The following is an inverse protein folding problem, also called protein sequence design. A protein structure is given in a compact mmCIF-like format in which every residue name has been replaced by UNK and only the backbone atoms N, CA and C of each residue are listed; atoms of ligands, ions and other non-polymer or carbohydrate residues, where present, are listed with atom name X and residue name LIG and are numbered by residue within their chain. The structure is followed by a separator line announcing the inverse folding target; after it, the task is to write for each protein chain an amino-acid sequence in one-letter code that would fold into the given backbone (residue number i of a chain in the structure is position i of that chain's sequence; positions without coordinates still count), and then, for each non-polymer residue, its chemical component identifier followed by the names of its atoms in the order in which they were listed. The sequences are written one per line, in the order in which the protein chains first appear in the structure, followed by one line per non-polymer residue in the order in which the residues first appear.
data_IF_496099281887
#
_entry.id   IF_496099281887
#
_cell.length_a   1.000
_cell.length_b   1.000
_cell.length_c   1.000
_cell.angle_alpha   90.00
_cell.angle_beta   90.00
_cell.angle_gamma   90.00
#
_symmetry.space_group_name_H-M   'P 1'
#
loop_
_entity.id
_entity.type
_entity.pdbx_description
1 polymer ?
#
# COMPACT_ATOMS: atom_id res chain seq x y z
N UNK A 1 21.13 9.99 17.67
CA UNK A 1 21.46 9.98 19.66
C UNK A 1 20.02 9.12 20.44
N UNK A 2 18.94 9.11 20.03
CA UNK A 2 18.25 8.07 20.34
C UNK A 2 18.38 6.46 20.08
N UNK A 3 18.94 6.23 18.90
CA UNK A 3 19.23 4.73 19.05
C UNK A 3 20.56 4.47 19.84
N UNK A 4 21.27 5.51 20.30
CA UNK A 4 22.85 5.65 20.79
C UNK A 4 22.84 5.46 22.18
N UNK A 5 21.43 6.27 22.64
CA UNK A 5 21.00 6.27 23.97
C UNK A 5 20.14 4.79 24.55
N UNK A 6 19.38 4.13 23.73
CA UNK A 6 18.94 2.92 23.41
C UNK A 6 19.86 1.67 23.84
N UNK A 7 21.00 1.82 22.76
CA UNK A 7 22.07 0.38 23.15
C UNK A 7 22.87 0.88 24.26
N UNK A 8 22.96 2.33 24.95
CA UNK A 8 23.70 2.20 25.62
C UNK A 8 22.84 1.94 27.31
N UNK A 9 21.75 2.01 27.46
CA UNK A 9 20.84 2.18 28.39
C UNK A 9 20.89 0.06 28.42
N UNK A 10 20.41 -0.39 26.87
CA UNK A 10 20.07 -1.84 26.94
C UNK A 10 22.07 -2.93 27.25
N UNK A 11 22.84 -2.25 27.15
CA UNK A 11 24.55 -2.71 27.53
C UNK A 11 24.36 -2.30 29.32
N UNK A 12 23.44 -1.39 29.71
CA UNK A 12 24.12 -0.93 31.12
C UNK A 12 23.02 -2.14 31.68
N UNK A 13 21.77 -2.32 31.73
CA UNK A 13 21.07 -3.38 31.62
C UNK A 13 21.65 -4.66 32.00
N UNK A 14 22.13 -4.95 30.88
CA UNK A 14 22.89 -6.19 30.68
C UNK A 14 23.93 -6.50 31.36
N UNK A 15 24.96 -5.85 31.67
CA UNK A 15 25.85 -5.45 32.32
C UNK A 15 25.51 -5.05 34.04
N UNK A 16 24.73 -5.37 34.24
CA UNK A 16 24.33 -4.96 35.20
C UNK A 16 23.93 -6.55 36.05
N UNK A 17 23.48 -7.43 35.18
CA UNK A 17 23.70 -8.77 35.91
C UNK A 17 25.00 -9.54 35.84
N UNK A 18 26.01 -9.00 35.96
CA UNK A 18 27.87 -9.36 35.65
C UNK A 18 28.13 -8.91 36.93
N UNK A 19 27.64 -7.93 37.92
CA UNK A 19 28.10 -8.00 38.84
C UNK A 19 27.40 -8.66 40.45
N UNK A 20 26.52 -9.28 39.92
CA UNK A 20 25.99 -10.07 40.97
C UNK A 20 26.42 -11.61 40.57
N UNK A 21 28.04 -12.01 39.72
CA UNK A 21 28.38 -12.91 39.16
C UNK A 21 29.51 -13.02 40.38
N UNK A 22 29.59 -13.71 41.41
CA UNK A 22 30.87 -14.20 42.28
C UNK A 22 32.05 -14.76 41.82
N UNK A 23 33.08 -14.14 41.83
CA UNK A 23 34.77 -14.78 41.04
C UNK A 23 34.28 -16.42 41.45
N UNK A 24 34.22 -16.95 42.72
CA UNK A 24 33.71 -18.31 42.92
C UNK A 24 33.12 -18.91 42.34
N UNK A 25 32.09 -18.15 41.81
CA UNK A 25 30.93 -19.06 41.10
C UNK A 25 31.09 -19.13 39.53
N UNK A 26 31.72 -17.84 39.22
CA UNK A 26 32.27 -18.00 37.60
C UNK A 26 33.31 -19.03 37.34
N UNK A 27 34.15 -19.63 38.57
CA UNK A 27 35.65 -20.24 38.78
C UNK A 27 34.55 -21.83 38.42
N UNK A 28 34.13 -22.18 39.82
CA UNK A 28 33.34 -23.35 39.70
C UNK A 28 32.25 -23.61 38.35
N UNK A 29 32.28 -22.90 37.28
CA UNK A 29 31.28 -23.75 36.30
C UNK A 29 30.33 -23.93 36.07
N UNK A 30 29.43 -23.35 37.30
CA UNK A 30 27.81 -23.25 37.05
C UNK A 30 27.11 -24.67 37.15
N UNK A 31 27.73 -26.01 36.80
CA UNK A 31 26.86 -27.53 36.76
C UNK A 31 26.49 -28.10 38.62
N UNK A 32 26.41 -27.92 39.34
CA UNK A 32 25.94 -28.48 40.67
C UNK A 32 24.33 -28.49 40.89
N UNK A 33 23.56 -29.34 40.17
CA UNK A 33 21.98 -29.03 40.52
C UNK A 33 21.53 -29.99 39.14
N UNK A 34 21.28 -31.36 39.58
CA UNK A 34 20.24 -32.02 38.62
C UNK A 34 19.07 -31.49 39.01
N UNK A 35 18.76 -30.61 37.42
CA UNK A 35 17.76 -30.53 37.52
C UNK A 35 16.50 -31.01 37.08
N UNK A 36 15.58 -32.40 37.69
CA UNK A 36 14.51 -32.89 37.03
C UNK A 36 13.20 -31.90 36.98
N UNK A 37 13.36 -31.18 36.44
CA UNK A 37 12.35 -30.47 35.91
C UNK A 37 12.10 -31.11 34.46
N UNK A 38 10.88 -31.62 33.97
CA UNK A 38 10.38 -32.10 33.11
C UNK A 38 10.31 -31.35 31.97
N UNK A 39 11.74 -32.09 31.33
CA UNK A 39 12.11 -31.45 29.78
C UNK A 39 11.83 -31.81 28.96
N UNK A 40 10.62 -32.37 28.61
CA UNK A 40 10.27 -33.04 27.39
C UNK A 40 8.44 -32.67 27.14
N UNK A 41 8.22 -31.36 25.69
CA UNK A 41 6.65 -31.35 25.69
C UNK A 41 6.36 -32.26 25.08
N UNK A 42 6.99 -33.16 24.18
CA UNK A 42 6.41 -34.24 23.60
C UNK A 42 7.23 -35.76 24.16
N UNK A 43 6.51 -36.61 23.79
CA UNK A 43 6.85 -37.89 23.98
C UNK A 43 7.07 -38.98 23.01
N UNK A 44 8.15 -39.16 23.35
CA UNK A 44 9.13 -40.03 21.89
C UNK A 44 8.58 -40.77 21.57
N UNK A 45 7.90 -42.21 22.29
CA UNK A 45 7.37 -43.32 22.19
C UNK A 45 5.80 -43.46 22.16
N UNK A 46 5.55 -41.86 21.59
CA UNK A 46 4.29 -41.47 20.78
C UNK A 46 4.41 -41.53 19.61
N UNK A 47 5.57 -40.80 19.24
CA UNK A 47 6.14 -40.61 17.48
C UNK A 47 6.77 -41.42 16.78
N UNK A 48 5.84 -42.10 16.31
CA UNK A 48 6.23 -43.02 15.02
C UNK A 48 6.73 -42.78 13.63
N UNK A 49 6.39 -41.27 13.07
CA UNK A 49 6.33 -40.72 11.90
C UNK A 49 7.88 -39.53 11.83
N UNK A 50 8.19 -39.02 12.83
CA UNK A 50 9.34 -38.20 13.16
C UNK A 50 10.64 -38.43 13.16
N UNK A 51 11.54 -38.14 11.72
CA UNK A 51 12.79 -38.67 12.07
C UNK A 51 13.85 -38.12 13.64
N UNK A 52 14.37 -38.88 14.15
CA UNK A 52 15.11 -38.37 15.47
C UNK A 52 15.55 -36.60 15.31
N UNK A 53 16.32 -36.19 14.51
CA UNK A 53 16.29 -34.90 14.53
C UNK A 53 15.60 -34.05 14.27
N UNK A 54 14.61 -33.97 14.02
CA UNK A 54 13.20 -33.62 13.98
C UNK A 54 12.59 -33.37 15.43
N UNK A 55 11.96 -34.43 15.95
CA UNK A 55 12.02 -34.90 17.00
C UNK A 55 12.24 -33.81 17.68
N UNK A 56 13.87 -34.10 17.95
CA UNK A 56 14.28 -33.17 19.07
C UNK A 56 14.68 -31.58 18.74
N UNK A 57 14.59 -30.99 17.44
CA UNK A 57 14.29 -29.89 16.94
C UNK A 57 12.86 -29.34 17.69
N UNK A 58 11.83 -29.65 17.30
CA UNK A 58 10.50 -29.62 17.40
C UNK A 58 10.24 -29.65 19.04
N UNK A 59 10.93 -30.28 20.12
CA UNK A 59 10.84 -30.42 21.72
C UNK A 59 11.51 -29.52 22.12
N UNK A 60 13.22 -29.08 21.78
CA UNK A 60 13.88 -28.04 22.15
C UNK A 60 13.02 -26.77 21.85
N UNK A 61 12.54 -26.59 20.98
CA UNK A 61 12.06 -25.22 20.66
C UNK A 61 10.57 -25.18 21.80
N UNK A 62 9.67 -26.11 21.99
CA UNK A 62 8.67 -25.91 22.44
C UNK A 62 8.67 -25.83 24.01
N UNK A 63 10.22 -26.14 24.71
CA UNK A 63 10.50 -26.37 26.04
C UNK A 63 10.86 -25.43 26.41
N UNK A 64 11.91 -24.44 25.44
CA UNK A 64 12.70 -23.84 25.67
C UNK A 64 12.65 -22.32 24.97
N UNK A 65 10.97 -22.15 24.63
CA UNK A 65 11.02 -20.91 23.68
C UNK A 65 11.68 -19.55 24.14
N UNK A 66 11.80 -19.35 25.39
CA UNK A 66 12.47 -18.21 25.81
C UNK A 66 13.89 -18.00 25.45
N UNK A 67 15.11 -18.78 24.91
CA UNK A 67 15.50 -18.71 24.27
C UNK A 67 15.87 -18.30 22.97
N UNK A 68 14.75 -19.03 22.52
CA UNK A 68 14.35 -18.71 20.73
C UNK A 68 13.83 -17.28 20.76
N UNK A 69 13.23 -16.42 22.19
CA UNK A 69 12.40 -15.49 21.78
C UNK A 69 13.28 -14.35 21.27
N UNK A 70 14.81 -13.91 21.34
CA UNK A 70 15.83 -13.11 20.47
C UNK A 70 15.29 -12.89 19.08
N UNK A 71 15.53 -14.65 18.49
CA UNK A 71 15.51 -14.38 17.05
C UNK A 71 13.96 -14.42 16.91
N UNK A 72 13.05 -15.08 17.21
CA UNK A 72 11.68 -14.64 16.81
C UNK A 72 10.71 -13.38 16.72
N UNK A 73 11.41 -12.35 17.52
CA UNK A 73 11.01 -11.24 17.57
C UNK A 73 12.31 -10.76 16.61
N UNK A 74 13.13 -10.99 16.25
CA UNK A 74 14.29 -10.70 15.17
C UNK A 74 13.61 -10.56 13.91
N UNK A 75 13.29 -12.25 13.71
CA UNK A 75 12.90 -12.70 12.38
C UNK A 75 11.07 -12.06 11.78
N UNK A 76 10.33 -12.26 13.15
CA UNK A 76 9.03 -11.73 12.86
C UNK A 76 8.90 -10.05 12.45
N UNK A 77 9.85 -8.96 13.06
CA UNK A 77 9.90 -7.68 12.75
C UNK A 77 10.64 -7.32 11.14
N UNK A 78 11.50 -8.39 11.05
CA UNK A 78 11.93 -7.96 9.54
C UNK A 78 10.64 -8.77 8.63
N UNK A 79 10.36 -9.20 8.97
CA UNK A 79 9.19 -10.20 7.65
C UNK A 79 8.08 -8.84 7.52
N UNK A 80 7.88 -8.41 8.76
CA UNK A 80 6.88 -6.89 9.18
C UNK A 80 7.09 -5.88 7.88
N UNK A 81 8.69 -5.56 8.57
CA UNK A 81 9.40 -4.67 7.78
C UNK A 81 9.72 -4.54 5.90
N UNK A 82 9.38 -5.97 5.76
CA UNK A 82 9.26 -6.61 4.31
C UNK A 82 8.02 -6.27 3.79
N UNK A 83 7.12 -7.14 4.24
CA UNK A 83 5.95 -7.36 4.16
C UNK A 83 4.70 -5.80 4.03
N UNK A 84 5.08 -4.81 4.96
CA UNK A 84 4.49 -3.32 4.66
C UNK A 84 4.76 -2.58 3.29
N UNK A 85 6.15 -2.47 2.98
CA UNK A 85 5.95 -1.78 1.61
C UNK A 85 5.93 -2.32 0.19
N UNK A 86 5.49 -4.13 0.53
CA UNK A 86 4.94 -4.85 -0.57
C UNK A 86 3.69 -4.95 -0.68
N UNK A 87 2.67 -4.76 0.67
CA UNK A 87 1.12 -4.60 0.81
C UNK A 87 1.05 -2.97 0.15
N UNK A 88 1.52 -2.26 0.58
CA UNK A 88 1.47 -0.97 -0.10
C UNK A 88 1.40 -0.35 -1.72
N UNK A 89 2.59 -1.34 -2.27
CA UNK A 89 2.51 -1.51 -3.36
C UNK A 89 1.81 -2.03 -4.08
N UNK A 90 1.26 -3.09 -3.73
CA UNK A 90 0.06 -4.14 -3.81
C UNK A 90 -1.75 -3.20 -4.19
N UNK A 91 -1.56 -2.50 -2.86
CA UNK A 91 -2.82 -1.41 -2.39
C UNK A 91 -2.78 -0.49 -3.61
N UNK A 92 -1.47 0.26 -3.79
CA UNK A 92 -1.67 1.40 -5.22
C UNK A 92 -1.87 0.71 -6.32
N UNK A 93 -1.96 -0.90 -6.81
CA UNK A 93 -2.61 -1.49 -8.14
C UNK A 93 -3.76 -1.50 -8.37
N UNK A 94 -4.62 -1.36 -6.29
CA UNK A 94 -5.63 -2.02 -7.04
C UNK A 94 -6.62 -1.53 -7.79
N UNK A 95 -7.87 -1.64 -8.15
CA UNK A 95 -8.85 -1.11 -9.08
C UNK A 95 -9.69 -0.30 -8.04
N UNK A 96 -9.36 -0.21 -6.47
CA UNK A 96 -10.16 0.13 -5.67
C UNK A 96 -9.21 1.76 -5.54
N UNK A 97 -8.22 1.08 -5.41
CA UNK A 97 -6.85 2.88 -5.26
C UNK A 97 -7.28 3.10 -6.74
N UNK A 98 -7.24 2.77 -7.96
CA UNK A 98 -7.33 3.60 -8.92
C UNK A 98 -8.76 4.77 -9.26
N UNK A 99 -10.01 4.17 -8.46
CA UNK A 99 -11.16 5.08 -8.79
C UNK A 99 -10.90 6.36 -7.60
N UNK A 100 -9.88 5.79 -6.86
CA UNK A 100 -9.79 7.16 -5.83
C UNK A 100 -9.14 8.29 -6.40
N UNK A 101 -8.22 8.10 -7.69
CA UNK A 101 -7.51 8.57 -8.73
C UNK A 101 -8.43 9.29 -9.50
N UNK A 102 -9.74 8.86 -9.70
CA UNK A 102 -11.02 9.35 -10.66
C UNK A 102 -10.34 8.68 -12.02
N UNK A 103 -10.24 7.49 -11.56
CA UNK A 103 -10.07 6.48 -13.51
C UNK A 103 -11.40 5.11 -13.01
N UNK A 104 -12.13 5.32 -13.95
CA UNK A 104 -12.64 4.17 -13.93
C UNK A 104 -12.24 2.74 -14.50
N UNK A 105 -11.82 2.13 -13.88
CA UNK A 105 -10.76 0.58 -14.35
C UNK A 105 -11.99 -0.09 -15.26
N UNK A 106 -13.38 -0.02 -15.36
CA UNK A 106 -14.37 -0.76 -15.76
C UNK A 106 -14.38 -0.78 -17.31
N UNK A 107 -13.45 0.45 -17.62
CA UNK A 107 -13.93 1.42 -19.18
C UNK A 107 -13.34 -0.10 -20.25
N UNK A 108 -13.69 0.27 -21.38
CA UNK A 108 -13.18 -0.71 -22.46
C UNK A 108 -11.71 -0.31 -22.70
N UNK A 109 -11.42 0.91 -22.82
CA UNK A 109 -10.24 1.51 -23.00
C UNK A 109 -9.88 2.68 -22.18
N UNK A 110 -8.73 3.23 -23.11
CA UNK A 110 -8.62 4.89 -22.60
C UNK A 110 -7.90 5.75 -23.52
N UNK A 111 -8.40 6.89 -23.91
CA UNK A 111 -7.00 7.50 -25.19
C UNK A 111 -6.23 9.08 -23.68
N UNK A 112 -4.88 9.03 -23.88
CA UNK A 112 -4.06 9.72 -23.26
C UNK A 112 -5.10 11.69 -23.61
N UNK A 113 -5.16 11.62 -24.60
CA UNK A 113 -5.11 12.99 -25.92
C UNK A 113 -6.17 12.65 -26.63
N UNK A 114 -7.32 13.50 -26.98
CA UNK A 114 -8.08 13.53 -28.06
C UNK A 114 -7.74 14.44 -29.19
N UNK A 115 -6.93 15.19 -29.09
CA UNK A 115 -6.71 16.35 -29.91
C UNK A 115 -6.30 15.87 -30.99
N UNK A 116 -5.72 14.47 -31.21
CA UNK A 116 -4.94 13.86 -32.19
C UNK A 116 -3.83 14.59 -32.66
N UNK A 117 -3.63 15.23 -34.15
CA UNK A 117 -2.54 15.81 -34.63
C UNK A 117 -2.67 17.24 -34.57
N UNK A 118 -3.70 17.39 -33.99
CA UNK A 118 -4.36 18.91 -33.57
C UNK A 118 -3.04 19.21 -32.37
N UNK A 119 -2.10 20.29 -32.74
CA UNK A 119 -1.41 20.75 -31.44
C UNK A 119 -2.04 21.98 -30.56
N UNK A 120 -3.46 22.11 -30.59
CA UNK A 120 -3.84 22.92 -29.87
C UNK A 120 -4.79 22.50 -28.72
N UNK A 121 -4.12 22.12 -27.30
CA UNK A 121 -4.94 22.14 -25.98
C UNK A 121 -6.72 22.56 -25.95
N UNK A 122 -7.23 21.88 -25.85
CA UNK A 122 -8.62 22.14 -25.40
C UNK A 122 -8.28 23.33 -23.95
N UNK A 123 -8.97 24.47 -24.43
CA UNK A 123 -8.97 25.74 -23.02
C UNK A 123 -10.58 25.33 -22.43
N UNK A 124 -11.48 24.63 -22.83
CA UNK A 124 -12.66 24.47 -21.90
C UNK A 124 -13.17 23.48 -22.13
N UNK A 125 -14.18 23.28 -21.18
CA UNK A 125 -15.20 21.97 -21.43
C UNK A 125 -15.66 21.58 -22.65
N UNK A 126 -17.13 23.18 -23.53
CA UNK A 126 -17.10 22.77 -24.56
C UNK A 126 -16.05 22.30 -25.80
N UNK A 127 -15.07 22.88 -25.67
CA UNK A 127 -13.91 22.70 -26.54
C UNK A 127 -13.78 20.94 -26.60
N UNK A 128 -13.78 20.14 -25.33
CA UNK A 128 -13.66 18.99 -25.12
C UNK A 128 -14.65 17.91 -25.46
N UNK A 129 -16.04 18.53 -25.24
CA UNK A 129 -17.01 17.98 -25.51
C UNK A 129 -17.39 17.68 -27.04
N UNK A 130 -16.66 18.99 -27.80
CA UNK A 130 -16.91 18.96 -29.25
C UNK A 130 -15.79 17.75 -29.46
N UNK A 131 -14.12 17.72 -28.93
CA UNK A 131 -13.61 16.79 -29.02
C UNK A 131 -14.19 15.20 -28.91
N UNK A 132 -14.69 14.85 -27.78
CA UNK A 132 -14.98 13.81 -27.34
C UNK A 132 -16.43 13.39 -28.33
N UNK A 133 -17.06 14.13 -28.87
CA UNK A 133 -17.98 13.75 -29.54
C UNK A 133 -17.58 13.29 -31.41
N UNK A 134 -16.71 14.15 -31.61
CA UNK A 134 -15.68 13.89 -32.72
C UNK A 134 -15.23 12.63 -33.01
N UNK A 135 -14.42 12.28 -32.16
CA UNK A 135 -13.86 10.86 -31.51
C UNK A 135 -14.23 9.92 -31.53
N UNK A 136 -15.88 9.96 -31.02
CA UNK A 136 -17.08 8.92 -31.04
C UNK A 136 -17.94 8.78 -32.09
N UNK A 137 -17.74 9.90 -33.03
CA UNK A 137 -18.33 9.85 -34.93
C UNK A 137 -17.36 8.85 -35.72
N UNK A 138 -15.60 9.24 -35.41
CA UNK A 138 -14.53 8.27 -36.10
C UNK A 138 -14.81 7.08 -35.96
N UNK A 139 -15.06 6.89 -34.75
CA UNK A 139 -15.06 5.20 -34.08
C UNK A 139 -16.42 4.40 -34.52
N UNK A 140 -17.59 4.92 -34.61
CA UNK A 140 -18.90 4.85 -35.17
C UNK A 140 -18.76 4.37 -36.74
N UNK A 141 -18.28 5.54 -37.67
CA UNK A 141 -17.87 5.54 -39.17
C UNK A 141 -17.20 3.95 -39.04
N UNK A 142 -16.47 3.50 -38.54
CA UNK A 142 -15.47 2.33 -38.37
C UNK A 142 -16.33 0.79 -37.84
N UNK A 143 -17.80 1.19 -36.99
CA UNK A 143 -18.42 0.16 -36.51
C UNK A 143 -18.04 0.27 -34.93
N UNK A 144 -17.52 0.80 -34.51
CA UNK A 144 -17.36 0.70 -33.29
C UNK A 144 -18.75 2.09 -32.73
N UNK A 145 -19.40 0.89 -31.39
CA UNK A 145 -20.26 2.40 -31.00
C UNK A 145 -19.93 2.38 -29.19
N UNK A 146 -18.68 3.37 -29.31
CA UNK A 146 -18.13 3.72 -28.34
C UNK A 146 -18.90 5.03 -27.53
N UNK A 147 -18.77 5.05 -26.16
CA UNK A 147 -19.48 6.21 -25.40
C UNK A 147 -17.71 6.80 -25.05
N UNK A 148 -17.53 8.00 -24.71
CA UNK A 148 -16.76 8.69 -24.09
C UNK A 148 -16.95 9.54 -23.20
N UNK A 149 -15.71 9.53 -21.64
CA UNK A 149 -16.29 9.68 -20.59
C UNK A 149 -14.93 10.84 -20.21
N UNK A 150 -14.64 11.93 -19.97
CA UNK A 150 -13.45 12.75 -19.49
C UNK A 150 -13.72 13.46 -18.41
N UNK A 151 -12.49 13.90 -17.09
CA UNK A 151 -12.75 15.02 -16.31
C UNK A 151 -11.94 16.77 -16.69
N UNK A 152 -12.97 17.17 -16.56
CA UNK A 152 -11.98 18.41 -17.29
C UNK A 152 -11.62 18.93 -15.46
N UNK A 153 -10.33 19.74 -15.85
CA UNK A 153 -9.28 19.64 -14.47
C UNK A 153 -9.40 21.67 -14.54
N UNK A 154 -10.27 22.03 -13.04
CA UNK A 154 -9.95 23.24 -12.96
C UNK A 154 -9.53 24.08 -11.19
N UNK A 155 -8.77 24.91 -11.80
CA UNK A 155 -8.79 25.18 -9.60
C UNK A 155 -9.70 26.93 -9.88
N UNK A 156 -10.08 26.32 -9.05
CA UNK A 156 -11.56 27.38 -8.61
C UNK A 156 -11.63 28.16 -6.93
N UNK A 157 -11.57 29.48 -6.77
CA UNK A 157 -11.08 29.99 -5.65
C UNK A 157 -12.68 29.74 -4.82
N UNK A 158 -13.20 28.51 -4.21
CA UNK A 158 -13.96 28.71 -3.30
C UNK A 158 -13.65 29.07 -2.02
N UNK A 159 -15.10 29.77 -1.26
CA UNK A 159 -15.00 30.81 -0.39
C UNK A 159 -16.63 30.20 0.27
N UNK A 160 -16.55 31.20 1.89
CA UNK A 160 -18.28 30.91 2.87
C UNK A 160 -18.42 32.31 2.08
N UNK A 161 -19.95 32.41 2.21
CA UNK A 161 -20.64 33.77 1.72
C UNK A 161 -20.11 35.04 2.88
N UNK A 162 -19.49 35.85 1.98
CA UNK A 162 -19.48 36.97 2.59
C UNK A 162 -18.17 37.22 2.62
N UNK A 163 -17.31 35.60 2.24
CA UNK A 163 -15.65 35.88 2.92
C UNK A 163 -14.88 35.95 1.62
N UNK A 164 -13.64 36.99 1.51
CA UNK A 164 -12.76 36.50 0.25
C UNK A 164 -11.90 35.08 0.77
N UNK A 165 -11.70 34.36 0.17
CA UNK A 165 -10.63 32.70 -0.29
C UNK A 165 -9.94 33.61 -1.59
N UNK A 166 -8.65 33.24 -1.10
CA UNK A 166 -7.32 33.09 -2.13
C UNK A 166 -7.26 31.83 -2.26
N UNK A 167 -7.25 30.49 -1.91
CA UNK A 167 -7.16 29.04 -1.94
C UNK A 167 -7.67 28.96 -2.84
N UNK A 168 -7.05 28.06 -4.30
CA UNK A 168 -7.53 27.84 -5.27
C UNK A 168 -7.67 25.97 -4.96
N UNK A 169 -8.85 25.40 -5.36
CA UNK A 169 -9.38 24.19 -5.14
C UNK A 169 -9.11 23.16 -6.28
N UNK A 170 -8.41 22.30 -6.68
CA UNK A 170 -8.65 21.59 -7.90
C UNK A 170 -10.05 20.89 -7.99
N UNK A 171 -10.47 21.62 -8.99
CA UNK A 171 -12.07 21.00 -9.55
C UNK A 171 -12.53 19.92 -10.48
N UNK A 172 -13.27 19.30 -10.32
CA UNK A 172 -13.32 18.20 -11.38
C UNK A 172 -14.65 18.26 -11.87
N UNK A 173 -14.58 18.28 -13.39
CA UNK A 173 -16.16 18.42 -13.96
C UNK A 173 -16.01 17.27 -15.02
N UNK A 174 -16.70 16.23 -14.68
CA UNK A 174 -17.09 14.91 -15.60
C UNK A 174 -17.66 15.14 -16.73
N UNK A 175 -17.24 15.49 -18.20
CA UNK A 175 -17.75 15.29 -19.16
C UNK A 175 -18.05 13.73 -19.61
N UNK A 176 -19.20 13.49 -20.02
CA UNK A 176 -19.62 12.25 -20.69
C UNK A 176 -20.88 11.60 -19.68
N UNK A 177 -21.04 10.38 -19.40
CA UNK A 177 -22.11 9.66 -18.96
C UNK A 177 -22.48 8.54 -17.96
N UNK A 178 -20.99 8.04 -18.14
CA UNK A 178 -20.43 6.85 -17.33
C UNK A 178 -19.81 7.16 -15.80
N UNK A 179 -20.88 7.68 -15.09
CA UNK A 179 -20.12 8.26 -14.00
C UNK A 179 -20.13 6.83 -12.32
N UNK A 180 -20.66 6.31 -12.67
CA UNK A 180 -21.26 5.61 -11.52
C UNK A 180 -20.22 5.03 -10.53
N UNK A 181 -18.75 4.71 -11.19
CA UNK A 181 -17.25 4.71 -10.85
C UNK A 181 -17.61 5.14 -9.61
N UNK A 182 -18.06 6.47 -9.37
CA UNK A 182 -17.78 7.75 -8.10
C UNK A 182 -18.24 7.27 -7.15
N UNK A 183 -17.33 7.03 -5.90
CA UNK A 183 -17.93 6.59 -4.63
C UNK A 183 -18.24 8.36 -4.04
N UNK A 184 -19.21 8.22 -3.21
CA UNK A 184 -19.44 9.17 -1.77
C UNK A 184 -19.44 8.44 -0.27
N UNK A 185 -19.09 9.27 0.28
CA UNK A 185 -18.40 8.61 1.51
C UNK A 185 -19.76 9.18 2.67
N UNK A 186 -20.13 10.65 2.23
CA UNK A 186 -21.51 10.92 2.90
C UNK A 186 -22.00 11.44 1.67
N UNK A 187 -23.56 11.85 1.54
CA UNK A 187 -25.12 12.46 0.77
C UNK A 187 -24.31 12.38 -0.68
N UNK A 188 -24.23 12.93 -1.18
CA UNK A 188 -24.67 12.40 -2.72
C UNK A 188 -24.10 13.16 -3.71
N UNK A 189 -23.54 12.87 -5.40
CA UNK A 189 -22.88 13.06 -6.47
C UNK A 189 -24.11 14.58 -6.76
N UNK A 190 -23.45 15.17 -7.12
CA UNK A 190 -24.26 16.68 -7.35
C UNK A 190 -24.70 16.15 -8.54
N UNK A 191 -26.12 16.94 -8.60
CA UNK A 191 -27.43 16.41 -9.28
C UNK A 191 -27.32 18.02 -10.42
N UNK A 192 -27.82 19.26 -9.60
CA UNK A 192 -27.92 20.43 -9.99
C UNK A 192 -26.83 21.12 -10.70
N UNK A 193 -26.79 22.01 -11.55
CA UNK A 193 -25.62 22.99 -11.82
C UNK A 193 -25.18 23.59 -10.80
N UNK A 194 -25.62 24.26 -9.63
CA UNK A 194 -25.34 24.51 -8.06
C UNK A 194 -25.13 24.18 -7.27
N UNK A 195 -25.02 22.25 -7.69
CA UNK A 195 -24.47 21.42 -6.10
C UNK A 195 -23.07 21.35 -6.61
N UNK A 196 -22.44 20.65 -5.01
CA UNK A 196 -20.86 20.65 -5.39
C UNK A 196 -20.50 18.99 -4.40
N UNK A 197 -19.70 18.44 -4.70
CA UNK A 197 -19.16 17.89 -3.77
C UNK A 197 -17.66 17.78 -3.20
N UNK A 198 -17.32 18.14 -2.23
CA UNK A 198 -16.07 18.33 -1.81
C UNK A 198 -15.27 16.62 -1.55
N UNK A 199 -14.10 16.53 -1.18
CA UNK A 199 -13.56 15.76 -0.44
C UNK A 199 -13.22 15.98 1.13
N UNK A 200 -13.37 14.92 1.44
CA UNK A 200 -13.36 14.91 3.25
C UNK A 200 -12.46 16.00 3.80
N UNK A 201 -11.30 15.78 3.14
CA UNK A 201 -9.77 16.36 3.69
C UNK A 201 -10.14 18.65 3.43
N UNK A 202 -11.09 19.02 2.51
CA UNK A 202 -11.78 20.09 2.70
C UNK A 202 -12.34 21.09 3.27
N UNK A 203 -13.29 19.90 3.59
CA UNK A 203 -14.63 20.17 4.25
C UNK A 203 -13.99 19.93 5.32
N UNK A 204 -12.65 19.41 6.68
CA UNK A 204 -12.58 19.46 7.78
C UNK A 204 -11.51 20.34 7.83
N UNK A 205 -11.06 20.99 7.22
CA UNK A 205 -10.18 22.19 7.10
C UNK A 205 -10.47 23.45 6.96
N UNK A 206 -11.85 23.72 6.32
CA UNK A 206 -12.75 24.39 6.10
C UNK A 206 -13.58 24.78 6.89
N UNK A 207 -14.24 23.45 7.82
CA UNK A 207 -15.04 23.75 9.27
C UNK A 207 -16.14 23.80 7.78
N UNK A 208 -16.38 22.83 6.72
CA UNK A 208 -17.54 23.24 5.99
C UNK A 208 -18.48 21.59 6.08
N UNK A 209 -19.88 21.88 5.73
CA UNK A 209 -20.64 20.70 5.97
C UNK A 209 -21.26 20.27 4.57
N UNK A 210 -22.39 19.17 4.86
CA UNK A 210 -23.27 18.90 3.81
C UNK A 210 -24.44 19.93 4.33
N UNK A 211 -25.03 20.55 3.21
CA UNK A 211 -25.80 21.44 3.32
C UNK A 211 -25.55 22.77 3.02
N UNK A 212 -24.32 23.14 3.43
CA UNK A 212 -23.98 24.61 3.34
C UNK A 212 -23.41 25.50 2.05
N UNK A 213 -23.69 26.55 1.98
CA UNK A 213 -23.53 27.45 0.81
C UNK A 213 -21.98 28.08 0.64
N UNK A 214 -21.50 27.49 -0.37
CA UNK A 214 -20.42 28.27 -0.84
C UNK A 214 -20.11 28.82 -2.07
N UNK A 215 -19.39 30.09 -2.38
CA UNK A 215 -19.29 30.82 -3.69
C UNK A 215 -17.88 30.61 -4.17
N UNK A 216 -17.48 30.77 -4.98
CA UNK A 216 -16.49 30.89 -5.74
C UNK A 216 -16.74 32.16 -6.97
N UNK A 217 -16.08 32.91 -6.94
CA UNK A 217 -15.54 34.24 -7.63
C UNK A 217 -14.73 33.48 -9.48
N UNK A 218 -15.70 33.48 -10.32
CA UNK A 218 -15.19 33.33 -11.61
C UNK A 218 -15.20 34.39 -12.72
N UNK A 219 -14.18 35.02 -13.27
CA UNK A 219 -14.46 36.35 -14.38
C UNK A 219 -15.23 36.92 -14.12
N UNK A 220 -14.92 37.23 -12.45
CA UNK A 220 -15.84 38.60 -12.22
C UNK A 220 -17.67 37.94 -12.35
N UNK A 221 -17.95 37.05 -11.76
CA UNK A 221 -19.32 36.54 -11.90
C UNK A 221 -19.25 35.21 -10.28
N UNK A 222 -20.06 35.82 -9.78
CA UNK A 222 -20.10 34.61 -8.43
C UNK A 222 -21.08 33.47 -8.87
N UNK A 223 -20.38 32.63 -8.51
CA UNK A 223 -21.27 31.50 -8.58
C UNK A 223 -21.99 30.94 -7.45
N UNK A 224 -22.83 30.57 -6.90
CA UNK A 224 -23.36 30.14 -5.53
C UNK A 224 -23.67 28.71 -5.60
N UNK A 225 -23.05 27.32 -4.69
CA UNK A 225 -23.07 26.40 -4.67
C UNK A 225 -23.54 26.00 -3.07
N UNK A 226 -24.29 24.60 -3.27
CA UNK A 226 -24.37 24.32 -2.16
C UNK A 226 -23.56 22.37 -1.83
N UNK A 227 -23.05 22.33 -0.63
CA UNK A 227 -22.35 20.97 -1.00
C UNK A 227 -23.38 19.82 -0.49
N UNK A 228 -23.54 18.91 -1.53
CA UNK A 228 -24.56 17.49 -1.25
C UNK A 228 -23.61 16.24 -0.69
N UNK A 229 -22.07 16.31 -1.12
CA UNK A 229 -22.01 15.13 -0.81
C UNK A 229 -19.98 15.49 -0.61
N UNK A 230 -19.94 13.86 0.42
CA UNK A 230 -18.00 13.90 0.68
C UNK A 230 -17.95 12.84 -0.01
N UNK A 231 -16.42 12.82 -0.25
CA UNK A 231 -15.64 11.82 -1.07
C UNK A 231 -14.40 11.76 -0.32
N UNK A 232 -13.68 10.23 -0.24
CA UNK A 232 -12.43 9.90 -0.95
C UNK A 232 -11.63 10.57 -2.22
N UNK A 233 -10.72 11.44 -1.99
CA UNK A 233 -9.66 11.28 -3.35
C UNK A 233 -8.05 11.57 -3.01
N UNK A 234 -7.39 11.20 -3.71
CA UNK A 234 -6.02 10.65 -3.73
C UNK A 234 -5.14 12.50 -4.65
N UNK A 235 -6.18 12.84 -5.32
CA UNK A 235 -5.99 13.33 -6.44
C UNK A 235 -5.22 15.05 -5.29
N UNK A 236 -3.93 15.32 -5.83
CA UNK A 236 -3.61 16.59 -5.06
C UNK A 236 -3.65 16.43 -3.37
N UNK A 237 -3.19 15.38 -3.45
CA UNK A 237 -3.02 15.22 -1.67
C UNK A 237 -4.09 14.89 -0.92
N UNK A 238 -5.38 14.63 -1.54
CA UNK A 238 -7.38 14.81 -1.07
C UNK A 238 -7.75 16.04 -0.95
N UNK A 239 -6.72 17.05 -1.99
CA UNK A 239 -7.80 18.64 -1.99
C UNK A 239 -8.28 18.58 -3.02
N UNK A 240 -9.52 18.37 -3.38
CA UNK A 240 -10.31 18.20 -5.06
C UNK A 240 -11.83 18.40 -4.43
N UNK A 241 -12.56 19.01 -5.42
CA UNK A 241 -13.67 18.96 -5.50
C UNK A 241 -14.82 18.81 -6.90
N UNK A 242 -15.96 17.81 -6.80
CA UNK A 242 -16.59 17.52 -8.20
C UNK A 242 -17.43 18.90 -8.09
N UNK A 243 -17.90 18.98 -9.67
CA UNK A 243 -18.60 19.99 -10.34
C UNK A 243 -19.39 19.19 -10.70
N UNK A 244 -21.15 19.53 -11.11
CA UNK A 244 -21.58 18.95 -11.97
C UNK A 244 -22.10 19.19 -13.30
N UNK A 245 -21.91 18.47 -14.14
CA UNK A 245 -21.31 18.28 -15.53
C UNK A 245 -22.13 19.47 -16.80
N UNK A 246 -23.49 19.66 -16.22
CA UNK A 246 -24.23 20.57 -16.73
C UNK A 246 -24.18 22.62 -16.31
N UNK A 247 -23.05 22.34 -15.29
CA UNK A 247 -22.20 23.48 -14.79
C UNK A 247 -21.37 24.45 -15.85
N UNK A 248 -22.12 25.59 -16.70
CA UNK A 248 -21.56 25.76 -17.78
C UNK A 248 -19.92 26.88 -17.15
N UNK A 249 -18.69 26.19 -17.73
CA UNK A 249 -17.63 26.78 -17.05
C UNK A 249 -16.86 27.06 -18.59
N UNK A 250 -17.80 27.34 -19.95
CA UNK A 250 -17.34 27.43 -21.52
C UNK A 250 -16.49 28.84 -21.20
N UNK A 251 -16.63 29.87 -19.63
CA UNK A 251 -15.83 31.13 -20.15
C UNK A 251 -14.49 30.78 -19.28
N UNK A 252 -14.44 29.62 -18.20
CA UNK A 252 -13.65 29.30 -17.46
C UNK A 252 -12.42 28.53 -18.01
N UNK A 253 -11.01 29.12 -17.72
CA UNK A 253 -9.91 27.87 -18.67
C UNK A 253 -9.32 26.89 -17.90
N UNK A 254 -9.98 25.88 -19.15
CA UNK A 254 -9.63 24.63 -18.10
C UNK A 254 -8.06 24.29 -17.94
N UNK A 255 -7.22 24.01 -16.73
CA UNK A 255 -6.01 23.98 -16.42
C UNK A 255 -5.63 22.16 -18.05
N UNK A 256 -6.50 21.37 -17.27
CA UNK A 256 -6.03 20.11 -18.50
C UNK A 256 -7.19 19.44 -18.23
N UNK A 257 -7.58 18.43 -18.99
CA UNK A 257 -8.26 17.14 -19.00
C UNK A 257 -7.67 15.63 -18.23
N UNK A 258 -8.43 14.78 -17.89
CA UNK A 258 -8.00 13.71 -17.40
C UNK A 258 -8.62 12.89 -17.80
N UNK A 259 -7.82 11.59 -18.22
CA UNK A 259 -8.08 10.78 -18.80
C UNK A 259 -9.30 10.14 -19.70
N UNK A 260 -9.55 10.21 -20.91
CA UNK A 260 -9.74 9.69 -21.34
C UNK A 260 -10.80 8.17 -21.42
N UNK A 261 -11.71 8.21 -21.14
CA UNK A 261 -12.18 6.98 -20.69
C UNK A 261 -13.73 6.38 -21.95
N UNK A 262 -12.86 5.17 -22.44
CA UNK A 262 -13.58 4.67 -23.71
C UNK A 262 -14.48 3.75 -23.31
N UNK A 263 -15.76 3.50 -23.53
CA UNK A 263 -16.70 2.26 -23.04
C UNK A 263 -17.27 2.32 -24.28
N UNK A 264 -17.38 0.53 -24.68
CA UNK A 264 -17.82 0.12 -25.49
C UNK A 264 -18.27 -1.03 -25.40
N UNK A 265 -19.66 -2.11 -25.85
CA UNK A 265 -19.47 -3.62 -25.88
C UNK A 265 -18.66 -4.17 -26.52
N UNK A 266 -17.34 -5.03 -25.82
CA UNK A 266 -16.63 -6.00 -26.58
C UNK A 266 -16.37 -7.19 -26.10
N UNK A 267 -16.41 -8.20 -26.94
CA UNK A 267 -15.37 -9.36 -26.23
C UNK A 267 -14.16 -9.31 -26.22
N UNK A 268 -13.43 -8.73 -26.58
CA UNK A 268 -12.05 -8.67 -26.66
C UNK A 268 -11.62 -8.31 -25.18
N UNK A 269 -10.26 -8.61 -25.29
CA UNK A 269 -9.63 -8.31 -23.22
C UNK A 269 -8.89 -6.71 -23.96
N UNK A 270 -9.18 -5.91 -22.91
CA UNK A 270 -8.38 -4.64 -22.67
C UNK A 270 -6.88 -4.50 -23.92
N UNK A 271 -6.02 -5.60 -24.00
CA UNK A 271 -5.19 -5.46 -24.99
C UNK A 271 -5.07 -5.88 -26.08
N UNK A 272 -6.09 -6.95 -26.26
CA UNK A 272 -6.38 -7.07 -27.71
C UNK A 272 -7.02 -5.84 -28.55
N UNK A 273 -8.09 -5.26 -28.05
CA UNK A 273 -8.75 -4.12 -28.31
C UNK A 273 -7.78 -2.83 -28.97
N UNK A 274 -6.79 -2.81 -27.61
CA UNK A 274 -6.12 -1.46 -27.20
C UNK A 274 -5.40 -2.01 -28.79
N UNK A 275 -4.81 -2.72 -28.99
CA UNK A 275 -4.01 -3.14 -30.19
C UNK A 275 -4.67 -2.64 -31.13
N UNK A 276 -5.62 -3.73 -31.40
CA UNK A 276 -6.36 -2.89 -32.64
C UNK A 276 -6.79 -1.72 -32.99
N UNK A 277 -7.27 -0.94 -31.54
CA UNK A 277 -7.97 0.56 -32.09
C UNK A 277 -6.29 1.23 -32.67
N UNK A 278 -4.99 1.38 -31.78
CA UNK A 278 -3.99 1.78 -32.03
C UNK A 278 -3.48 1.37 -33.75
N UNK A 279 -4.18 0.82 -34.39
CA UNK A 279 -3.69 -0.04 -35.51
C UNK A 279 -4.52 0.87 -36.53
N UNK A 280 -5.82 1.05 -35.84
CA UNK A 280 -6.95 1.68 -36.45
C UNK A 280 -7.06 3.62 -36.51
N UNK A 281 -7.05 3.74 -35.45
CA UNK A 281 -6.73 4.87 -35.13
C UNK A 281 -5.55 5.46 -34.58
N UNK A 282 -4.22 5.56 -35.66
CA UNK A 282 -2.75 5.60 -35.54
C UNK A 282 -2.49 7.00 -34.75
N UNK A 283 -3.37 7.76 -34.74
CA UNK A 283 -3.70 9.73 -34.22
C UNK A 283 -4.10 9.68 -32.88
N UNK A 284 -4.25 8.78 -31.98
CA UNK A 284 -4.48 8.86 -30.49
C UNK A 284 -3.78 7.56 -29.90
N UNK A 285 -3.18 7.53 -28.69
CA UNK A 285 -2.58 7.21 -28.23
C UNK A 285 -3.48 6.33 -26.91
N UNK A 286 -3.44 4.78 -27.07
CA UNK A 286 -4.59 3.96 -26.34
C UNK A 286 -3.90 3.09 -25.04
N UNK A 287 -4.57 2.70 -24.34
CA UNK A 287 -3.95 2.67 -22.91
C UNK A 287 -5.01 1.46 -22.71
N UNK A 288 -3.87 0.47 -21.69
CA UNK A 288 -5.67 -0.60 -21.10
C UNK A 288 -5.48 0.44 -19.56
N UNK A 289 -6.25 0.16 -18.25
CA UNK A 289 -6.67 0.24 -17.34
C UNK A 289 -5.44 -0.06 -16.33
N UNK A 290 -4.46 -1.02 -16.76
CA UNK A 290 -3.22 -1.16 -15.56
C UNK A 290 -2.50 0.00 -16.28
N UNK A 291 -2.10 0.36 -17.43
CA UNK A 291 -1.22 1.29 -17.78
C UNK A 291 -1.62 2.86 -17.87
N UNK A 292 -2.80 2.79 -17.38
CA UNK A 292 -3.26 4.17 -16.95
C UNK A 292 -2.86 4.46 -15.40
N UNK A 293 -3.36 3.28 -14.44
CA UNK A 293 -2.65 3.18 -13.34
C UNK A 293 -1.49 3.26 -13.27
N UNK A 294 -0.29 2.57 -13.79
CA UNK A 294 0.75 2.56 -13.88
C UNK A 294 1.69 3.79 -14.63
N UNK A 295 0.80 4.84 -14.83
CA UNK A 295 1.07 5.72 -15.16
C UNK A 295 0.74 6.89 -14.40
N UNK A 296 -0.47 6.62 -13.62
CA UNK A 296 -0.59 7.99 -12.50
C UNK A 296 -0.02 7.70 -11.09
N UNK A 297 0.19 6.78 -10.99
CA UNK A 297 0.78 5.50 -9.79
C UNK A 297 2.53 5.56 -9.63
N UNK A 298 2.71 4.81 -11.21
CA UNK A 298 4.32 4.25 -11.38
C UNK A 298 5.31 5.01 -10.95
N UNK A 299 5.50 6.17 -10.95
CA UNK A 299 6.69 7.25 -10.36
C UNK A 299 6.79 6.99 -8.73
N UNK A 300 5.79 7.10 -8.23
CA UNK A 300 5.71 6.48 -6.60
C UNK A 300 6.19 4.90 -6.57
N UNK A 301 5.57 4.23 -7.26
CA UNK A 301 6.02 2.35 -7.21
C UNK A 301 6.85 2.41 -8.02
N UNK A 302 7.54 3.09 -8.50
CA UNK A 302 9.42 2.38 -9.52
C UNK A 302 10.19 3.00 -8.01
N UNK A 303 9.92 4.65 -7.61
CA UNK A 303 10.52 4.83 -6.51
C UNK A 303 10.17 3.90 -4.86
N UNK A 304 9.61 3.40 -4.75
CA UNK A 304 9.12 2.43 -3.67
C UNK A 304 9.76 1.15 -4.06
N UNK A 305 9.83 0.88 -5.24
CA UNK A 305 10.69 -0.53 -5.54
C UNK A 305 11.92 -0.64 -5.66
N UNK A 306 12.94 0.55 -6.11
CA UNK A 306 14.05 0.92 -6.05
C UNK A 306 14.44 0.78 -4.83
N UNK A 307 13.26 0.82 -4.08
CA UNK A 307 14.19 1.30 -2.12
C UNK A 307 13.84 0.03 -1.64
N UNK A 308 13.01 -1.06 -2.15
CA UNK A 308 12.76 -2.21 -1.76
C UNK A 308 13.72 -3.48 -1.72
N UNK A 309 14.38 -3.49 -3.26
CA UNK A 309 15.91 -4.15 -3.09
C UNK A 309 16.44 -3.97 -2.15
N UNK A 310 17.45 -2.69 -2.05
CA UNK A 310 18.22 -2.78 -1.45
C UNK A 310 18.26 -2.71 0.66
N UNK A 311 16.37 -2.53 0.66
CA UNK A 311 15.95 -2.98 1.87
C UNK A 311 16.11 -3.88 2.66
N UNK A 312 15.15 -4.77 1.25
CA UNK A 312 15.24 -6.29 1.86
C UNK A 312 16.53 -7.30 1.60
N UNK A 313 17.60 -6.73 0.91
CA UNK A 313 19.27 -7.54 1.01
C UNK A 313 19.86 -7.14 2.51
N UNK A 314 19.66 -5.89 2.86
CA UNK A 314 20.10 -4.93 4.02
C UNK A 314 19.74 -6.36 5.30
N UNK A 315 18.64 -6.17 5.37
CA UNK A 315 17.34 -6.63 6.26
C UNK A 315 17.86 -8.58 6.05
N UNK A 316 18.10 -8.86 4.88
CA UNK A 316 18.75 -10.12 5.03
C UNK A 316 19.97 -10.66 5.62
N UNK A 317 20.83 -9.48 5.38
CA UNK A 317 22.11 -9.74 5.97
C UNK A 317 22.18 -9.35 7.32
N UNK A 318 21.15 -8.83 8.17
CA UNK A 318 21.09 -8.54 9.39
C UNK A 318 21.06 -10.13 9.86
N UNK A 319 19.44 -10.51 9.06
CA UNK A 319 19.29 -11.64 9.84
C UNK A 319 20.22 -12.95 9.87
N UNK A 320 21.04 -12.94 8.72
CA UNK A 320 22.15 -13.85 8.43
C UNK A 320 23.03 -13.56 9.75
N UNK A 321 23.41 -12.67 9.74
CA UNK A 321 24.32 -12.37 10.67
C UNK A 321 24.02 -12.57 12.47
N UNK A 322 22.74 -12.37 12.58
CA UNK A 322 22.12 -12.73 14.05
C UNK A 322 21.62 -14.09 14.08
N UNK A 323 21.46 -14.76 12.76
CA UNK A 323 21.37 -16.21 13.08
C UNK A 323 22.90 -17.14 13.13
N UNK A 324 23.89 -16.49 12.82
CA UNK A 324 25.44 -17.11 12.29
C UNK A 324 25.63 -16.54 14.24
N UNK A 325 25.14 -15.38 14.76
CA UNK A 325 25.76 -15.30 16.18
C UNK A 325 25.23 -16.44 17.26
N UNK A 326 23.60 -16.69 16.78
CA UNK A 326 22.83 -17.21 17.61
C UNK A 326 23.68 -18.44 17.93
N UNK A 327 23.47 -19.10 16.91
CA UNK A 327 23.58 -20.24 16.23
C UNK A 327 25.27 -20.78 17.04
N UNK A 328 26.25 -19.78 16.98
CA UNK A 328 27.22 -19.77 17.39
C UNK A 328 27.11 -20.19 19.51
N UNK A 329 26.18 -19.19 19.33
CA UNK A 329 25.96 -19.01 20.64
C UNK A 329 25.36 -20.46 21.19
N UNK A 330 24.41 -20.80 20.52
CA UNK A 330 23.87 -22.44 21.01
C UNK A 330 24.56 -23.54 20.86
N UNK A 331 25.92 -23.63 19.83
CA UNK A 331 26.94 -24.59 20.04
C UNK A 331 27.60 -24.43 21.21
N UNK A 332 27.96 -23.44 21.60
CA UNK A 332 29.07 -23.03 22.85
C UNK A 332 28.27 -23.56 23.96
N UNK A 333 26.78 -23.64 24.09
CA UNK A 333 26.15 -23.37 25.35
C UNK A 333 26.00 -25.33 25.51
N UNK A 334 25.54 -25.70 24.16
CA UNK A 334 25.23 -27.09 24.26
C UNK A 334 26.03 -28.14 23.95
N UNK A 335 27.58 -27.34 24.33
CA UNK A 335 28.44 -28.75 23.69
C UNK A 335 29.01 -30.06 24.71
N UNK A 336 28.15 -29.64 25.85
CA UNK A 336 27.93 -31.06 26.93
C UNK A 336 27.39 -31.85 26.03
N UNK A 337 25.73 -31.33 25.43
CA UNK A 337 24.72 -32.16 25.14
C UNK A 337 25.14 -33.08 23.65
N UNK A 338 25.94 -31.89 22.93
CA UNK A 338 26.35 -32.60 21.45
C UNK A 338 27.28 -33.30 22.07
N UNK A 339 28.61 -33.53 22.81
CA UNK A 339 29.30 -34.61 23.45
C UNK A 339 28.72 -36.06 23.68
N UNK A 340 27.80 -35.50 24.69
CA UNK A 340 26.76 -36.93 24.83
C UNK A 340 26.46 -37.61 23.49
N UNK A 341 25.79 -36.54 22.95
CA UNK A 341 24.70 -37.34 21.64
C UNK A 341 26.15 -38.14 20.19
N UNK A 342 26.95 -37.63 20.77
CA UNK A 342 28.20 -38.33 19.78
C UNK A 342 28.44 -39.58 20.29
N UNK A 343 29.13 -39.46 21.96
CA UNK A 343 29.14 -40.72 22.38
C UNK A 343 28.43 -41.61 22.40
N UNK A 344 27.03 -41.45 22.23
CA UNK A 344 25.99 -42.58 21.95
C UNK A 344 25.67 -43.13 20.65
N UNK A 345 26.72 -42.56 19.68
CA UNK A 345 26.80 -42.58 18.29
C UNK A 345 26.09 -41.97 17.34
N UNK A 346 25.85 -40.92 17.57
CA UNK A 346 24.95 -39.99 16.36
C UNK A 346 25.89 -39.00 15.51
N UNK A 347 25.82 -39.62 13.86
CA UNK A 347 26.47 -38.92 13.44
C UNK A 347 26.66 -37.01 13.53
N UNK A 348 27.45 -36.73 12.85
CA UNK A 348 27.59 -35.01 12.37
C UNK A 348 26.78 -34.93 11.54
N UNK A 349 25.91 -35.32 10.49
CA UNK A 349 24.66 -34.99 9.84
C UNK A 349 23.58 -34.83 10.63
N UNK A 350 23.48 -35.98 11.24
CA UNK A 350 21.91 -36.07 11.97
C UNK A 350 21.73 -34.48 13.64
N UNK A 351 23.23 -34.45 13.70
CA UNK A 351 23.43 -33.51 14.82
C UNK A 351 22.85 -31.84 14.16
N UNK A 352 23.56 -31.75 12.57
CA UNK A 352 23.66 -30.92 12.11
C UNK A 352 21.90 -30.24 11.50
N UNK A 353 21.10 -31.72 11.49
CA UNK A 353 20.07 -31.88 10.65
C UNK A 353 19.04 -31.13 11.59
N UNK A 354 19.28 -31.58 12.83
CA UNK A 354 18.71 -31.10 14.50
C UNK A 354 18.97 -29.58 14.61
N UNK A 355 19.90 -29.20 14.44
CA UNK A 355 20.18 -27.59 14.43
C UNK A 355 19.48 -26.55 13.27
N UNK A 356 19.41 -27.35 11.95
CA UNK A 356 19.07 -26.71 10.71
C UNK A 356 17.48 -26.96 11.03
N UNK A 357 16.76 -27.84 11.06
CA UNK A 357 15.41 -28.08 11.54
C UNK A 357 14.85 -27.29 12.36
N UNK A 358 15.48 -27.07 13.90
CA UNK A 358 15.17 -25.89 15.07
C UNK A 358 15.41 -24.46 14.08
N UNK A 359 16.03 -23.84 13.39
CA UNK A 359 16.14 -22.87 13.02
C UNK A 359 15.35 -22.69 11.90
N UNK A 360 14.88 -23.60 11.19
CA UNK A 360 13.07 -23.22 10.26
C UNK A 360 12.43 -23.06 11.05
N UNK A 361 12.14 -24.03 12.37
CA UNK A 361 10.76 -23.87 12.86
C UNK A 361 10.92 -22.57 13.47
N UNK A 362 11.97 -21.83 13.93
CA UNK A 362 11.94 -20.56 14.48
C UNK A 362 11.06 -19.66 13.97
N UNK A 363 12.12 -19.79 12.43
CA UNK A 363 11.30 -18.90 11.05
C UNK A 363 10.19 -18.68 11.01
N UNK A 364 9.69 -20.52 10.51
CA UNK A 364 8.16 -20.60 10.24
C UNK A 364 7.31 -20.15 11.19
N UNK A 365 8.03 -20.36 12.63
CA UNK A 365 7.20 -19.75 13.58
C UNK A 365 6.87 -17.86 13.46
N UNK A 366 8.13 -17.67 13.14
CA UNK A 366 8.11 -15.96 13.32
C UNK A 366 7.31 -15.44 11.71
N UNK A 367 7.28 -15.82 11.14
CA UNK A 367 6.52 -15.75 9.53
C UNK A 367 5.21 -16.04 10.10
N UNK A 368 4.48 -16.72 10.85
CA UNK A 368 3.17 -16.63 11.28
C UNK A 368 2.72 -15.76 12.17
N UNK A 369 3.22 -15.45 12.84
CA UNK A 369 3.35 -14.44 13.79
C UNK A 369 3.21 -13.29 13.10
N UNK A 370 4.03 -12.96 12.00
CA UNK A 370 4.71 -11.68 11.43
C UNK A 370 2.72 -11.23 10.53
N UNK A 371 2.23 -12.33 9.79
CA UNK A 371 0.78 -12.17 9.21
C UNK A 371 -0.05 -11.16 10.13
N UNK A 372 -0.43 -11.94 11.27
CA UNK A 372 -1.43 -10.37 12.14
C UNK A 372 -1.01 -9.61 12.34
N UNK A 373 0.68 -9.37 12.37
CA UNK A 373 1.30 -8.14 13.22
C UNK A 373 1.48 -7.12 11.62
N UNK A 374 1.85 -7.53 10.53
CA UNK A 374 2.07 -7.02 9.93
C UNK A 374 0.57 -6.47 9.45
N UNK A 375 -0.55 -6.62 9.45
CA UNK A 375 -2.16 -6.29 9.10
C UNK A 375 -2.03 -5.42 10.39
N UNK A 376 -1.89 -5.54 11.77
CA UNK A 376 -2.28 -4.54 12.64
C UNK A 376 -1.17 -3.66 12.15
N UNK A 377 -0.08 -3.48 11.82
CA UNK A 377 1.16 -2.62 11.37
C UNK A 377 0.83 -1.82 10.64
N UNK A 378 0.17 -2.42 9.39
CA UNK A 378 -0.77 -1.58 8.19
C UNK A 378 -1.64 -0.88 8.76
N UNK A 379 -2.58 -1.43 9.53
CA UNK A 379 -3.52 -0.13 10.42
C UNK A 379 -3.30 0.62 10.91
N UNK A 380 -2.07 0.76 11.52
CA UNK A 380 -1.43 1.54 12.69
C UNK A 380 -0.53 2.72 11.82
N UNK A 381 -0.17 2.17 10.73
CA UNK A 381 0.80 3.02 9.79
C UNK A 381 0.20 3.58 8.58
N UNK A 382 -0.21 3.05 7.72
CA UNK A 382 -0.61 3.42 6.89
C UNK A 382 -2.53 3.93 6.76
N UNK A 383 -3.70 3.47 7.64
CA UNK A 383 -4.48 4.05 7.97
C UNK A 383 -4.49 5.83 8.37
N UNK A 384 -3.68 6.37 9.12
CA UNK A 384 -3.77 7.45 8.83
C UNK A 384 -2.97 7.95 7.84
N UNK A 385 -2.31 7.42 7.19
CA UNK A 385 -1.90 8.16 5.81
C UNK A 385 -2.91 8.28 5.18
N UNK A 386 -4.02 7.47 4.68
CA UNK A 386 -4.61 7.77 3.82
C UNK A 386 -6.01 7.78 4.61
N UNK A 387 -5.86 7.94 5.77
CA UNK A 387 -7.21 8.62 6.66
C UNK A 387 -7.26 10.08 6.14
N UNK A 388 -5.60 10.66 5.89
CA UNK A 388 -5.50 12.34 5.40
C UNK A 388 -5.83 12.44 4.75
N UNK A 389 -5.91 11.68 3.45
CA UNK A 389 -6.97 11.48 1.87
C UNK A 389 -8.18 11.48 2.03
N UNK A 390 -9.02 10.89 3.11
CA UNK A 390 -10.23 10.61 3.51
C UNK A 390 -10.72 9.66 2.82
N UNK A 391 -9.64 8.65 2.84
CA UNK A 391 -10.22 7.33 3.01
C UNK A 391 -10.04 6.15 3.80
N UNK A 392 -10.82 5.26 4.08
CA UNK A 392 -10.76 4.25 5.44
C UNK A 392 -10.11 2.92 4.72
N UNK A 393 -8.97 2.73 4.73
CA UNK A 393 -8.15 1.63 4.49
C UNK A 393 -8.29 0.05 5.29
#
# INVERSE_FOLDING_TARGET
ILIIFLVMLFCMNCTRKLSRITAISAIRGGHSGESFAKASALYLFKQKYLRVPAYLGINDMLTHLKRYALLLVTFCISFVLITIPLNTINTMQSSEMASKFTVNTDSAVYIKKIEGKQDSAYRNSAQLKKGMQRVEREMKEKGYDAELTASSIYFLPFHAPGKKGNTKIMSLQIQGRNTEYLDYLEGSAPVLENEIAFSRLILEDNNWHIGDRIEADLNGETYKFIITGSYADYMQLGSSARLNAKLDLSKVDMFEYWNVNVDMKTDKSQTELKDTLQKQFPDYEWYTAQEIVDRNIGGIQESLSELLIPMTAMLCAVIMLITLLMEKLFIVREKGEIAMMKSIGFRNSSIRSWQVIRMILVALVSMLAAVPLSMLSNRFMLEPIFAIMGADV
#
